data_IF_514946194312
#
_entry.id   IF_514946194312
#
_cell.length_a   1.000
_cell.length_b   1.000
_cell.length_c   1.000
_cell.angle_alpha   90.00
_cell.angle_beta   90.00
_cell.angle_gamma   90.00
#
_symmetry.space_group_name_H-M   'P 1'
#
loop_
_entity.id
_entity.type
_entity.pdbx_description
1 polymer ?
#
# COMPACT_ATOMS: atom_id res chain seq x y z
N UNK A 1 -15.86 -5.25 -1.08
CA UNK A 1 -14.94 -4.68 -1.46
C UNK A 1 -13.84 -5.88 -2.64
N UNK A 2 -13.86 -7.74 -1.86
CA UNK A 2 -13.46 -8.46 -2.66
C UNK A 2 -13.80 -8.37 -4.01
N UNK A 3 -14.84 -8.36 -4.34
CA UNK A 3 -15.84 -8.59 -5.92
C UNK A 3 -15.50 -8.08 -6.70
N UNK A 4 -15.40 -6.27 -5.81
CA UNK A 4 -14.55 -5.52 -7.10
C UNK A 4 -13.44 -5.77 -7.55
N UNK A 5 -12.33 -5.78 -6.52
CA UNK A 5 -11.21 -6.10 -6.83
C UNK A 5 -10.93 -7.42 -7.80
N UNK A 6 -11.40 -8.31 -7.42
CA UNK A 6 -11.03 -9.63 -8.81
C UNK A 6 -12.54 -9.04 -10.31
N UNK A 7 -12.98 -8.65 -9.69
CA UNK A 7 -13.53 -8.21 -11.13
C UNK A 7 -13.06 -6.64 -12.18
N UNK A 8 -12.00 -6.54 -11.57
CA UNK A 8 -11.29 -5.21 -11.77
C UNK A 8 -9.67 -5.85 -12.94
N UNK A 9 -9.81 -7.03 -11.62
CA UNK A 9 -8.33 -7.44 -12.04
C UNK A 9 -8.46 -8.34 -13.44
N UNK A 10 -10.16 -9.25 -13.45
CA UNK A 10 -10.23 -9.77 -14.87
C UNK A 10 -10.35 -8.89 -15.50
N UNK A 11 -10.55 -7.90 -15.35
CA UNK A 11 -11.41 -7.12 -16.99
C UNK A 11 -10.17 -6.05 -17.45
N UNK A 12 -8.96 -5.60 -16.41
CA UNK A 12 -7.53 -5.63 -16.88
C UNK A 12 -6.83 -6.64 -17.31
N UNK A 13 -7.17 -7.97 -17.25
CA UNK A 13 -6.22 -9.45 -18.02
C UNK A 13 -7.00 -8.87 -19.47
N UNK A 14 -8.32 -9.00 -19.39
CA UNK A 14 -9.00 -9.20 -20.89
C UNK A 14 -8.54 -7.62 -21.78
N UNK A 15 -8.52 -6.45 -21.06
CA UNK A 15 -7.95 -5.89 -21.66
C UNK A 15 -6.53 -6.04 -22.02
N UNK A 16 -5.98 -6.48 -21.23
CA UNK A 16 -4.13 -6.41 -22.10
C UNK A 16 -4.22 -7.19 -22.85
N UNK A 17 -5.04 -9.00 -22.60
CA UNK A 17 -4.87 -9.44 -23.93
C UNK A 17 -5.22 -9.27 -25.16
N UNK A 18 -7.00 -7.98 -24.98
CA UNK A 18 -7.03 -7.36 -26.86
C UNK A 18 -6.01 -6.40 -27.34
N UNK A 19 -5.22 -5.32 -25.91
CA UNK A 19 -4.72 -4.50 -26.70
C UNK A 19 -2.91 -4.79 -26.55
N UNK A 20 -2.63 -5.53 -25.94
CA UNK A 20 -1.06 -5.81 -26.24
C UNK A 20 -0.70 -6.55 -27.97
N UNK A 21 -1.61 -7.50 -28.50
CA UNK A 21 -1.13 -7.69 -30.16
C UNK A 21 -0.60 -7.39 -30.65
N UNK A 22 -2.00 -5.91 -30.89
CA UNK A 22 -2.02 -4.97 -31.90
C UNK A 22 -0.55 -4.21 -31.70
N UNK A 23 -0.41 -4.08 -30.21
CA UNK A 23 0.36 -2.87 -29.79
C UNK A 23 2.14 -3.26 -29.67
N UNK A 24 2.36 -4.63 -30.27
CA UNK A 24 3.15 -5.29 -30.37
C UNK A 24 3.49 -5.34 -31.74
N UNK A 25 2.78 -5.72 -32.95
CA UNK A 25 2.55 -5.58 -34.04
C UNK A 25 3.12 -4.06 -35.15
N UNK A 26 2.17 -2.93 -34.26
CA UNK A 26 2.54 -1.88 -35.10
C UNK A 26 3.86 -1.12 -34.43
N UNK A 27 3.67 -1.14 -32.77
CA UNK A 27 5.04 -0.36 -32.24
C UNK A 27 6.55 -0.80 -31.77
N UNK A 28 5.92 -2.56 -31.97
CA UNK A 28 6.92 -3.53 -31.45
C UNK A 28 8.19 -2.70 -30.11
N UNK A 29 9.46 -2.62 -30.29
CA UNK A 29 9.66 -2.84 -28.77
C UNK A 29 9.32 -1.48 -28.35
N UNK A 30 8.98 -0.68 -29.03
CA UNK A 30 8.23 0.84 -28.29
C UNK A 30 7.06 0.41 -27.32
N UNK A 31 6.43 -0.43 -27.32
CA UNK A 31 5.43 -1.03 -26.28
C UNK A 31 5.93 -1.07 -24.94
N UNK A 32 7.25 -1.77 -24.76
CA UNK A 32 7.77 -1.30 -23.92
C UNK A 32 7.92 -0.19 -22.66
N UNK A 33 8.54 0.99 -23.25
CA UNK A 33 8.36 1.92 -22.79
C UNK A 33 6.87 2.79 -22.37
N UNK A 34 5.98 2.46 -22.97
CA UNK A 34 4.27 2.46 -22.65
C UNK A 34 4.20 1.25 -21.02
N UNK A 35 4.82 0.21 -20.95
CA UNK A 35 4.45 -0.70 -19.92
C UNK A 35 5.53 0.21 -18.39
N UNK A 36 6.88 0.52 -18.95
CA UNK A 36 7.89 1.11 -18.23
C UNK A 36 7.05 1.98 -17.19
N UNK A 37 6.69 2.99 -18.37
CA UNK A 37 5.81 4.14 -18.22
C UNK A 37 4.22 3.96 -17.03
N UNK A 38 3.58 3.18 -17.32
CA UNK A 38 2.32 2.58 -16.08
C UNK A 38 3.21 2.11 -14.71
N UNK A 39 4.20 1.31 -15.19
CA UNK A 39 4.81 0.71 -13.92
C UNK A 39 5.80 2.03 -12.97
N UNK A 40 6.12 3.31 -13.35
CA UNK A 40 6.63 4.44 -12.61
C UNK A 40 5.34 5.11 -12.24
N UNK A 41 4.15 5.44 -13.04
CA UNK A 41 3.01 5.72 -12.33
C UNK A 41 2.35 4.87 -11.32
N UNK A 42 2.42 3.90 -11.51
CA UNK A 42 2.16 2.88 -9.95
C UNK A 42 2.92 2.60 -9.15
N UNK A 43 4.01 3.22 -9.48
CA UNK A 43 5.15 3.26 -7.88
C UNK A 43 5.03 4.63 -7.63
N UNK A 44 4.74 5.90 -8.24
CA UNK A 44 4.32 6.70 -7.64
C UNK A 44 3.30 7.01 -6.85
N UNK A 45 1.72 6.45 -7.59
CA UNK A 45 0.63 6.35 -6.69
C UNK A 45 0.97 4.77 -5.60
N UNK A 46 1.68 4.21 -5.81
CA UNK A 46 2.08 3.21 -4.24
C UNK A 46 2.51 4.00 -3.62
N UNK A 47 3.35 4.69 -3.68
CA UNK A 47 4.35 5.77 -2.97
C UNK A 47 3.85 6.52 -2.29
N UNK A 48 2.65 7.36 -2.76
CA UNK A 48 2.17 8.56 -1.99
C UNK A 48 0.82 8.19 -0.97
N UNK A 49 -0.34 7.22 -1.65
CA UNK A 49 -1.28 6.63 -1.37
C UNK A 49 -1.49 5.49 -0.40
N UNK A 50 -1.10 4.78 -0.16
CA UNK A 50 -0.97 3.09 0.36
C UNK A 50 -0.50 3.37 1.49
N UNK A 51 -0.28 3.28 2.12
CA UNK A 51 0.38 2.77 3.79
C UNK A 51 0.96 1.54 3.53
N UNK A 52 1.71 1.85 4.74
CA UNK A 52 2.49 -0.13 4.84
C UNK A 52 1.45 -0.88 5.88
N UNK A 53 1.42 -2.29 5.47
CA UNK A 53 0.20 -2.58 6.35
C UNK A 53 0.90 -4.04 6.79
N UNK A 54 1.92 -4.53 6.91
CA UNK A 54 2.85 -5.46 7.53
C UNK A 54 3.11 -5.31 8.68
N UNK A 55 2.97 -6.02 9.23
CA UNK A 55 2.99 -6.43 11.13
C UNK A 55 1.55 -5.25 11.69
N UNK A 56 0.63 -4.98 11.34
CA UNK A 56 -0.68 -4.60 11.48
C UNK A 56 -1.61 -5.18 11.93
N UNK A 57 -2.75 -5.20 12.75
CA UNK A 57 -3.96 -5.71 12.38
C UNK A 57 -4.99 -5.21 11.78
N UNK A 58 -6.02 -5.57 11.73
CA UNK A 58 -6.99 -5.47 10.68
C UNK A 58 -7.53 -3.92 11.54
N UNK A 59 -7.68 -4.11 13.07
CA UNK A 59 -8.03 -3.11 13.64
C UNK A 59 -7.40 -1.52 13.59
N UNK A 60 -5.77 -1.70 13.66
CA UNK A 60 -5.04 -0.54 13.70
C UNK A 60 -4.97 -0.09 11.79
N UNK A 61 -5.37 -0.83 10.93
CA UNK A 61 -5.68 -0.17 9.65
C UNK A 61 -6.68 0.47 9.38
N UNK A 62 -8.01 0.06 10.17
CA UNK A 62 -8.96 0.83 10.11
C UNK A 62 -8.81 1.91 10.76
N UNK A 63 -8.22 2.20 11.93
CA UNK A 63 -7.46 3.46 13.10
C UNK A 63 -6.86 4.31 12.04
N UNK A 64 -5.67 3.83 10.97
CA UNK A 64 -5.18 4.27 9.97
C UNK A 64 -5.62 5.14 8.87
N UNK A 65 -6.72 4.21 8.40
CA UNK A 65 -7.58 4.78 7.51
C UNK A 65 -9.02 6.01 7.80
N UNK A 66 -9.11 5.79 9.15
CA UNK A 66 -10.11 7.21 10.13
C UNK A 66 -9.21 8.10 10.31
N UNK A 67 -7.44 7.82 10.53
CA UNK A 67 -7.07 9.03 10.76
C UNK A 67 -6.86 10.64 10.15
N UNK A 68 -7.04 11.49 10.79
CA UNK A 68 -7.01 12.58 9.61
C UNK A 68 -5.55 13.24 8.91
N UNK A 69 -4.96 12.08 8.26
CA UNK A 69 -3.89 11.96 7.66
C UNK A 69 -4.34 12.28 5.89
N UNK A 70 -3.96 12.93 5.08
CA UNK A 70 -4.19 13.78 3.50
C UNK A 70 -3.75 12.12 3.32
N UNK A 71 -5.01 11.58 2.27
CA UNK A 71 -4.38 10.25 1.13
C UNK A 71 -2.79 10.49 0.89
N UNK A 72 -2.82 11.48 0.33
CA UNK A 72 -1.57 11.59 -0.48
C UNK A 72 -0.19 11.47 0.69
N UNK A 73 -0.31 11.50 1.77
CA UNK A 73 0.66 11.04 2.46
C UNK A 73 0.64 10.08 3.59
N UNK A 74 0.60 8.80 2.38
CA UNK A 74 1.06 7.49 3.47
C UNK A 74 1.81 7.22 4.37
N UNK A 75 2.98 7.96 3.99
CA UNK A 75 4.27 7.53 5.03
C UNK A 75 4.09 8.44 6.05
N UNK A 76 2.93 9.10 6.28
CA UNK A 76 3.14 9.94 7.52
C UNK A 76 1.65 9.32 8.29
N UNK A 77 0.89 8.19 8.08
CA UNK A 77 0.11 7.43 8.15
C UNK A 77 0.84 5.80 8.92
N UNK A 78 1.54 5.66 8.11
CA UNK A 78 2.50 4.62 8.97
C UNK A 78 2.97 4.69 10.04
N UNK A 79 3.06 5.68 10.28
CA UNK A 79 3.89 5.96 11.81
C UNK A 79 3.04 5.94 12.93
N UNK A 80 1.80 5.87 12.89
CA UNK A 80 0.66 6.03 13.93
C UNK A 80 1.54 4.81 14.31
N UNK A 81 1.45 4.87 16.36
CA UNK A 81 2.54 3.51 16.90
C UNK A 81 1.29 2.63 16.87
N UNK A 82 2.35 1.10 16.83
CA UNK A 82 0.66 -0.11 16.75
C UNK A 82 0.57 -0.47 18.06
N UNK A 83 -0.57 -0.96 18.59
CA UNK A 83 -1.17 -1.01 19.84
C UNK A 83 0.21 -1.83 20.65
N UNK A 84 0.84 -3.04 19.64
CA UNK A 84 1.83 -3.85 20.32
C UNK A 84 3.06 -2.60 20.93
N UNK A 85 3.22 -1.67 20.04
CA UNK A 85 4.76 -1.20 20.32
C UNK A 85 4.24 -0.40 21.28
N UNK A 86 2.75 0.10 22.08
CA UNK A 86 2.36 0.69 22.82
C UNK A 86 2.26 -0.07 24.01
N UNK A 87 1.65 -1.44 23.90
CA UNK A 87 1.90 -2.31 25.38
C UNK A 87 3.15 -2.49 25.38
N UNK A 88 4.18 -2.69 24.86
CA UNK A 88 5.93 -2.82 24.73
C UNK A 88 6.69 -1.82 25.58
N UNK A 89 6.22 -0.72 24.68
CA UNK A 89 6.93 0.62 25.82
C UNK A 89 6.19 0.76 26.96
N UNK A 90 5.13 0.37 27.58
CA UNK A 90 4.53 0.47 28.76
C UNK A 90 5.12 -0.69 29.43
N UNK A 91 5.63 -1.90 29.05
CA UNK A 91 5.90 -2.97 29.71
C UNK A 91 6.80 -2.61 30.31
N UNK A 92 8.19 -2.07 29.12
CA UNK A 92 9.60 -1.75 29.84
C UNK A 92 9.98 -0.64 30.36
N UNK A 93 8.98 0.15 30.29
CA UNK A 93 9.06 1.52 31.16
C UNK A 93 8.51 1.44 32.64
N UNK A 94 7.84 0.70 32.52
CA UNK A 94 7.10 -0.15 34.08
C UNK A 94 8.24 -0.79 34.77
N UNK A 95 8.98 -1.53 34.20
CA UNK A 95 10.02 -1.95 34.84
C UNK A 95 11.30 -1.58 35.24
N UNK A 96 11.46 -0.52 34.21
CA UNK A 96 12.22 0.49 34.94
C UNK A 96 12.16 1.03 35.70
N UNK A 97 10.85 1.38 36.40
CA UNK A 97 10.58 2.21 37.18
C UNK A 97 10.35 1.04 38.38
N UNK A 98 10.04 -0.07 38.18
CA UNK A 98 10.44 -0.75 39.32
C UNK A 98 11.74 -0.76 39.98
N UNK A 99 12.43 -1.42 38.77
CA UNK A 99 14.02 -1.53 39.40
C UNK A 99 15.03 -0.51 39.79
N UNK A 100 14.17 1.29 39.59
CA UNK A 100 14.60 2.59 40.32
C UNK A 100 14.22 2.66 41.70
N UNK A 101 13.33 1.78 41.86
CA UNK A 101 12.74 2.01 43.80
C UNK A 101 13.33 1.10 44.34
#
# INVERSE_FOLDING_TARGET
>A
AVSLSTASNWAFNFALAYAVPPLLESIQYRTYFIFGGFCVAMTIHVFFMFPETKGRTLEEMDQIFNSDVPIFKAWEASKIPTTSHIEYDIEQKTEIHEEKK
#
